data_IF_139672777475
#
_entry.id   IF_139672777475
#
_cell.length_a   1.000
_cell.length_b   1.000
_cell.length_c   1.000
_cell.angle_alpha   90.00
_cell.angle_beta   90.00
_cell.angle_gamma   90.00
#
_symmetry.space_group_name_H-M   'P 1'
#
loop_
_entity.id
_entity.type
_entity.pdbx_description
1 polymer ?
#
# COMPACT_ATOMS: atom_id res chain seq x y z
N UNK A 1 3.15 1.29 -9.37
CA UNK A 1 2.60 2.70 -8.72
C UNK A 1 1.97 2.64 -10.29
N UNK A 2 0.91 4.05 -9.84
CA UNK A 2 0.38 5.19 -10.77
C UNK A 2 1.29 5.89 -11.56
N UNK A 3 2.03 6.57 -11.37
CA UNK A 3 3.44 7.10 -11.81
C UNK A 3 4.14 6.45 -12.52
N UNK A 4 4.82 5.24 -12.29
CA UNK A 4 5.13 4.23 -13.18
C UNK A 4 4.10 4.29 -14.16
N UNK A 5 3.02 3.85 -13.79
CA UNK A 5 2.26 3.34 -15.19
C UNK A 5 2.40 4.24 -16.23
N UNK A 6 2.32 5.69 -15.42
CA UNK A 6 2.13 7.24 -16.41
C UNK A 6 3.33 7.57 -16.91
N UNK A 7 4.85 6.76 -16.27
CA UNK A 7 6.16 7.48 -17.15
C UNK A 7 6.12 5.58 -17.86
N UNK A 8 5.54 4.30 -17.72
CA UNK A 8 5.82 3.50 -18.88
C UNK A 8 4.38 3.76 -19.92
N UNK A 9 3.77 4.81 -19.68
CA UNK A 9 2.76 4.49 -21.29
C UNK A 9 3.33 5.98 -21.83
N UNK A 10 4.18 7.23 -21.32
CA UNK A 10 4.91 8.08 -21.68
C UNK A 10 4.42 8.87 -22.92
N UNK A 11 4.22 9.13 -24.47
CA UNK A 11 3.89 9.98 -25.25
C UNK A 11 2.53 9.57 -25.21
N UNK A 12 2.24 8.21 -25.03
CA UNK A 12 0.91 7.32 -25.81
C UNK A 12 0.14 7.16 -24.47
N UNK A 13 0.09 7.85 -23.38
CA UNK A 13 -0.78 8.32 -22.59
C UNK A 13 -1.67 9.61 -23.20
N UNK A 14 -3.23 9.14 -22.91
CA UNK A 14 -3.95 10.07 -23.14
C UNK A 14 -4.00 11.26 -22.02
N UNK A 15 -5.50 12.26 -22.63
CA UNK A 15 -5.20 13.42 -20.95
C UNK A 15 -5.96 12.73 -20.20
N UNK A 16 -7.03 11.86 -19.67
CA UNK A 16 -7.27 11.56 -19.19
C UNK A 16 -6.27 10.36 -18.27
N UNK A 17 -5.95 9.44 -18.78
CA UNK A 17 -5.03 8.64 -17.98
C UNK A 17 -3.43 9.91 -17.32
N UNK A 18 -2.93 10.63 -18.20
CA UNK A 18 -2.03 11.77 -17.18
C UNK A 18 -2.80 12.45 -16.39
N UNK A 19 -3.93 12.59 -16.07
CA UNK A 19 -4.71 13.24 -15.23
C UNK A 19 -4.87 12.40 -13.74
N UNK A 20 -5.88 11.47 -13.86
CA UNK A 20 -5.92 10.33 -13.04
C UNK A 20 -4.58 9.44 -12.45
N UNK A 21 -3.84 9.03 -13.78
CA UNK A 21 -2.46 8.21 -13.13
C UNK A 21 -1.74 9.75 -12.02
N UNK A 22 -1.35 10.58 -12.44
CA UNK A 22 -0.31 11.46 -12.20
C UNK A 22 -0.88 12.33 -10.94
N UNK A 23 -2.42 12.16 -10.53
CA UNK A 23 -2.79 12.94 -9.45
C UNK A 23 -2.75 12.03 -8.36
N UNK A 24 -2.56 10.44 -7.96
CA UNK A 24 -2.29 9.93 -6.99
C UNK A 24 -0.43 10.34 -6.88
N UNK A 25 -0.52 10.86 -5.39
CA UNK A 25 1.07 11.05 -5.19
C UNK A 25 1.44 10.56 -4.28
N UNK A 26 2.53 9.99 -3.85
CA UNK A 26 3.36 9.03 -3.12
C UNK A 26 4.68 9.74 -1.72
N UNK A 27 4.74 9.45 -0.93
CA UNK A 27 5.58 9.97 0.03
C UNK A 27 6.65 8.77 0.48
N UNK A 28 8.05 9.23 0.02
CA UNK A 28 8.62 8.06 0.89
C UNK A 28 9.11 7.73 2.25
N UNK A 29 8.84 6.35 2.51
CA UNK A 29 9.10 5.86 3.77
C UNK A 29 10.38 4.72 3.75
N UNK A 30 10.99 5.17 4.50
CA UNK A 30 12.34 4.45 5.08
C UNK A 30 11.93 3.32 5.68
N UNK A 31 12.21 1.54 5.71
CA UNK A 31 12.31 0.85 6.79
C UNK A 31 13.45 0.27 7.04
N UNK A 32 13.59 0.34 8.61
CA UNK A 32 15.28 -0.54 9.05
C UNK A 32 14.74 -1.18 9.80
N UNK A 33 15.92 -2.74 9.45
CA UNK A 33 15.70 -3.47 9.95
C UNK A 33 17.10 -3.57 10.81
N UNK A 34 16.76 -3.91 12.27
CA UNK A 34 18.03 -3.41 13.12
C UNK A 34 17.65 -4.10 14.47
N UNK A 35 18.99 -3.59 15.59
CA UNK A 35 19.16 -4.28 16.62
C UNK A 35 19.38 -3.59 17.96
N UNK A 36 19.35 -1.90 17.46
CA UNK A 36 19.01 -0.86 17.78
C UNK A 36 17.94 -0.42 19.09
N UNK A 37 18.15 -0.73 20.22
CA UNK A 37 17.12 -1.18 21.74
C UNK A 37 16.78 1.22 22.01
N UNK A 38 17.54 1.89 21.22
CA UNK A 38 17.35 3.13 21.25
C UNK A 38 15.58 3.57 20.64
N UNK A 39 15.55 2.73 19.25
CA UNK A 39 14.09 2.83 18.67
C UNK A 39 12.86 2.63 19.45
N UNK A 40 13.27 2.02 20.82
CA UNK A 40 12.23 1.44 21.93
C UNK A 40 11.88 2.15 23.34
N UNK A 41 10.69 2.56 23.83
CA UNK A 41 10.54 3.09 24.89
C UNK A 41 12.02 2.42 26.07
N UNK A 42 12.40 3.44 26.85
CA UNK A 42 13.64 3.74 28.03
C UNK A 42 13.35 2.43 28.80
N UNK A 43 11.84 2.73 28.91
CA UNK A 43 11.18 1.93 30.03
C UNK A 43 10.87 0.69 29.74
N UNK A 44 11.21 -0.89 29.56
CA UNK A 44 11.18 -1.83 28.82
C UNK A 44 10.11 -2.43 29.42
N UNK A 45 9.07 -2.27 30.67
CA UNK A 45 7.94 -2.67 30.60
C UNK A 45 6.98 -1.81 29.46
N UNK A 46 7.52 -0.90 29.18
CA UNK A 46 6.47 -0.25 27.81
C UNK A 46 6.76 -0.49 26.68
N UNK A 47 7.61 -1.74 26.45
CA UNK A 47 7.61 -2.43 25.29
C UNK A 47 6.44 -3.06 25.46
N UNK A 48 6.20 -2.88 23.04
CA UNK A 48 4.97 -3.64 22.85
C UNK A 48 5.30 -4.21 21.24
N UNK A 49 4.74 -5.14 20.48
CA UNK A 49 4.90 -5.61 19.21
C UNK A 49 5.08 -4.28 18.33
N UNK A 50 4.59 -3.32 18.36
CA UNK A 50 4.42 -2.00 17.79
C UNK A 50 4.79 -0.85 18.72
N UNK A 51 5.73 0.04 18.68
CA UNK A 51 5.64 1.13 19.06
C UNK A 51 5.92 2.77 18.42
N UNK A 52 5.19 3.79 18.85
CA UNK A 52 5.19 4.87 17.70
C UNK A 52 5.93 5.90 19.19
N UNK A 53 6.87 6.59 18.05
CA UNK A 53 7.20 7.60 18.34
C UNK A 53 7.49 8.87 17.63
N UNK A 54 6.77 10.00 18.13
CA UNK A 54 6.92 11.68 17.51
C UNK A 54 7.73 12.49 18.28
N UNK A 55 8.60 13.14 17.05
CA UNK A 55 9.47 13.74 17.38
C UNK A 55 10.04 14.93 16.71
N UNK A 56 9.42 16.64 17.05
CA UNK A 56 9.56 17.78 16.16
C UNK A 56 8.94 17.42 15.07
N UNK A 57 7.74 17.07 14.89
CA UNK A 57 6.38 16.67 13.72
C UNK A 57 7.11 15.56 13.10
N UNK A 58 8.05 14.69 13.14
CA UNK A 58 8.04 13.43 12.83
C UNK A 58 7.86 12.14 13.15
N UNK A 59 7.12 11.42 12.90
CA UNK A 59 6.64 9.82 13.18
C UNK A 59 7.23 9.05 12.53
N UNK A 60 7.96 7.77 14.06
CA UNK A 60 8.36 7.08 13.42
C UNK A 60 8.06 5.45 14.19
N UNK A 61 7.59 4.60 13.52
CA UNK A 61 6.75 3.12 14.25
C UNK A 61 8.00 2.24 14.32
N UNK A 62 7.92 1.86 15.21
CA UNK A 62 9.03 0.53 15.69
C UNK A 62 8.32 -0.65 15.79
N UNK A 63 8.43 -1.93 14.89
CA UNK A 63 7.94 -3.05 15.25
C UNK A 63 8.84 -4.23 15.98
N UNK A 64 8.72 -4.66 17.02
CA UNK A 64 9.38 -5.87 17.54
C UNK A 64 9.33 -7.03 17.40
N UNK A 65 9.85 -7.29 16.06
CA UNK A 65 9.37 -8.60 15.13
C UNK A 65 9.56 -10.26 16.28
N UNK A 66 11.02 -9.93 17.35
CA UNK A 66 11.15 -10.86 18.18
C UNK A 66 9.18 -11.59 19.01
N UNK A 67 8.92 -10.74 19.33
CA UNK A 67 7.64 -10.40 20.15
C UNK A 67 6.65 -10.89 19.33
N UNK A 68 6.71 -10.45 17.87
CA UNK A 68 4.84 -10.43 16.92
C UNK A 68 5.01 -11.63 16.11
N UNK A 69 6.70 -12.23 16.00
CA UNK A 69 6.75 -13.42 15.36
C UNK A 69 7.18 -14.91 16.14
N UNK A 70 6.86 -14.70 17.17
CA UNK A 70 7.73 -16.14 18.27
C UNK A 70 9.45 -16.18 18.02
N UNK A 71 10.31 -15.42 17.54
CA UNK A 71 11.48 -15.41 17.18
C UNK A 71 12.53 -15.40 18.48
N UNK A 72 13.15 -16.50 18.93
CA UNK A 72 14.12 -15.94 20.28
C UNK A 72 14.88 -14.53 20.12
N UNK A 73 14.64 -14.19 21.47
CA UNK A 73 15.13 -12.77 21.94
C UNK A 73 16.55 -12.58 22.08
N UNK A 74 17.54 -13.88 21.12
CA UNK A 74 19.02 -14.02 21.90
C UNK A 74 19.55 -13.22 20.79
N UNK A 75 18.68 -12.42 19.83
CA UNK A 75 19.19 -10.95 19.10
C UNK A 75 17.98 -9.92 18.74
N UNK A 76 18.15 -8.71 19.57
CA UNK A 76 16.85 -8.24 19.32
C UNK A 76 16.28 -7.99 17.78
N UNK A 77 15.30 -8.26 17.19
CA UNK A 77 15.10 -7.61 15.65
C UNK A 77 13.88 -6.67 15.84
N UNK A 78 14.21 -5.51 15.06
CA UNK A 78 13.08 -4.39 15.35
C UNK A 78 13.18 -3.78 14.18
N UNK A 79 11.94 -3.64 13.20
CA UNK A 79 11.75 -3.05 12.09
C UNK A 79 11.23 -1.78 12.03
N UNK A 80 11.87 -0.42 11.84
CA UNK A 80 11.57 0.43 12.02
C UNK A 80 11.34 1.45 10.94
N UNK A 81 9.71 2.31 10.84
CA UNK A 81 9.17 2.90 9.73
C UNK A 81 9.32 4.04 10.14
N UNK A 82 10.23 4.84 9.09
CA UNK A 82 10.86 6.33 9.51
C UNK A 82 11.57 6.53 10.83
N UNK A 83 12.43 6.12 11.08
CA UNK A 83 13.39 6.30 12.09
C UNK A 83 13.33 7.88 12.71
N UNK A 84 13.00 8.21 13.91
CA UNK A 84 13.02 9.57 13.82
C UNK A 84 14.54 10.20 14.82
N UNK A 85 15.43 8.77 15.21
CA UNK A 85 17.02 8.99 15.40
C UNK A 85 17.83 8.17 14.33
N UNK A 86 19.09 8.58 13.86
CA UNK A 86 20.07 7.65 13.32
C UNK A 86 20.30 6.55 13.91
N UNK A 87 20.41 5.36 13.24
CA UNK A 87 20.48 4.52 13.62
C UNK A 87 21.98 4.14 12.82
N UNK A 88 22.95 3.69 14.13
CA UNK A 88 24.19 3.21 13.68
C UNK A 88 24.35 2.19 12.36
N UNK A 89 24.85 2.08 11.48
CA UNK A 89 25.56 1.17 10.58
C UNK A 89 25.58 -0.26 11.02
N UNK A 90 26.55 -0.30 12.09
CA UNK A 90 26.97 -1.45 12.80
C UNK A 90 25.83 -2.30 13.15
N UNK A 91 24.44 -1.67 13.34
CA UNK A 91 23.45 -2.41 14.20
C UNK A 91 22.43 -2.64 13.15
N UNK A 92 22.35 -2.19 11.65
CA UNK A 92 21.32 -2.32 10.89
C UNK A 92 22.08 -3.76 9.98
N UNK A 93 21.28 -4.44 9.57
CA UNK A 93 20.69 -5.65 8.94
C UNK A 93 20.20 -5.53 7.58
N UNK A 94 19.41 -4.33 7.39
CA UNK A 94 18.55 -4.19 6.18
C UNK A 94 18.10 -2.63 5.82
N UNK A 95 17.50 -2.05 4.97
CA UNK A 95 17.61 -0.55 5.06
C UNK A 95 17.17 -0.46 3.29
N UNK A 96 15.69 0.05 3.62
CA UNK A 96 14.61 -0.32 2.29
C UNK A 96 13.60 1.06 2.41
N UNK A 97 13.94 1.37 1.01
CA UNK A 97 13.18 2.36 1.10
C UNK A 97 11.65 2.19 0.31
N UNK A 98 10.92 2.40 0.61
CA UNK A 98 9.32 2.08 0.39
C UNK A 98 8.31 3.50 -0.38
N UNK A 99 7.75 3.38 -1.44
CA UNK A 99 6.96 4.69 -1.71
C UNK A 99 5.47 4.25 -1.42
N UNK A 100 4.96 5.04 -0.70
CA UNK A 100 3.79 4.92 -0.21
C UNK A 100 2.52 5.60 -0.91
N UNK A 101 0.86 5.29 -0.79
CA UNK A 101 0.52 5.97 -1.77
C UNK A 101 -0.04 7.39 -0.67
N UNK A 102 -0.52 8.19 -0.83
CA UNK A 102 -1.16 9.30 -0.71
C UNK A 102 -2.50 9.92 -1.30
N UNK A 103 -3.76 9.13 -0.09
CA UNK A 103 -5.27 9.30 -0.04
C UNK A 103 -5.70 10.77 -0.06
N UNK A 104 -5.11 11.59 -0.82
CA UNK A 104 -6.06 12.93 -0.66
C UNK A 104 -7.02 13.25 -1.90
N UNK A 105 -7.99 14.17 -1.33
CA UNK A 105 -9.46 14.33 -2.59
C UNK A 105 -8.74 14.31 -4.00
N UNK A 106 -7.77 14.28 -4.23
CA UNK A 106 -7.31 14.42 -5.69
C UNK A 106 -7.12 12.54 -6.19
N UNK A 107 -6.21 12.25 -5.25
CA UNK A 107 -6.58 10.66 -5.41
C UNK A 107 -7.39 9.69 -5.35
N UNK A 108 -8.52 10.17 -4.46
CA UNK A 108 -9.63 9.60 -4.47
C UNK A 108 -10.94 10.16 -5.61
N UNK A 109 -10.44 11.15 -6.07
CA UNK A 109 -11.38 11.60 -7.71
C UNK A 109 -10.75 10.86 -8.45
N UNK A 110 -9.32 10.71 -8.65
CA UNK A 110 -8.88 9.62 -9.70
C UNK A 110 -9.06 8.39 -9.59
N UNK A 111 -9.14 8.00 -8.25
CA UNK A 111 -9.54 6.32 -8.21
C UNK A 111 -11.29 5.90 -9.38
N UNK A 112 -11.49 7.04 -9.26
CA UNK A 112 -12.83 7.48 -10.12
C UNK A 112 -12.97 7.50 -11.73
N UNK A 113 -12.06 8.05 -11.99
CA UNK A 113 -11.75 8.24 -13.28
C UNK A 113 -10.92 7.08 -13.61
N UNK A 114 -10.06 6.38 -12.87
CA UNK A 114 -9.43 5.42 -13.10
C UNK A 114 -10.18 4.13 -13.92
N UNK A 115 -11.23 4.02 -12.35
CA UNK A 115 -12.05 3.25 -12.80
C UNK A 115 -13.25 2.69 -14.23
N UNK A 116 -13.28 3.87 -14.06
CA UNK A 116 -14.16 4.75 -15.75
C UNK A 116 -13.30 4.49 -17.01
N UNK A 117 -12.36 4.95 -16.60
CA UNK A 117 -11.28 4.48 -18.35
C UNK A 117 -10.75 3.07 -18.38
N UNK A 118 -11.12 2.11 -18.06
CA UNK A 118 -10.49 0.57 -17.80
C UNK A 118 -10.73 0.19 -19.14
N UNK A 119 -9.95 0.32 -20.29
CA UNK A 119 -9.56 -0.53 -21.76
C UNK A 119 -9.91 0.83 -22.46
N UNK A 120 -10.23 1.59 -22.34
CA UNK A 120 -10.26 2.50 -23.50
C UNK A 120 -8.87 2.95 -24.85
N UNK A 121 -7.99 2.70 -24.08
CA UNK A 121 -6.85 2.82 -25.08
C UNK A 121 -6.03 1.35 -25.06
N UNK A 122 -6.97 0.68 -24.77
CA UNK A 122 -6.02 -1.22 -24.75
C UNK A 122 -5.44 -1.31 -23.33
N UNK A 123 -5.54 -0.07 -22.24
CA UNK A 123 -4.80 -0.10 -21.28
C UNK A 123 -5.67 -0.26 -19.97
N UNK A 124 -4.96 -1.11 -19.23
CA UNK A 124 -6.12 -1.71 -17.74
C UNK A 124 -5.08 -1.29 -16.39
N UNK A 125 -5.74 -1.06 -15.47
CA UNK A 125 -5.20 -0.53 -14.64
C UNK A 125 -5.36 -1.18 -13.48
N UNK A 126 -4.50 -1.88 -12.83
CA UNK A 126 -4.68 -2.51 -11.25
C UNK A 126 -3.75 -2.04 -10.43
N UNK A 127 -4.02 -1.75 -9.06
CA UNK A 127 -3.09 -2.07 -7.76
C UNK A 127 -3.54 -1.49 -6.75
N UNK A 128 -2.86 -1.19 -5.64
CA UNK A 128 -3.43 -1.00 -4.42
C UNK A 128 -3.99 0.00 -4.26
N UNK A 129 -3.39 1.34 -5.21
CA UNK A 129 -3.82 2.56 -5.28
C UNK A 129 -4.83 2.99 -6.10
N UNK A 130 -5.46 1.84 -6.47
CA UNK A 130 -7.08 1.66 -6.83
C UNK A 130 -7.81 2.14 -5.55
N UNK A 131 -7.71 1.95 -4.18
CA UNK A 131 -8.40 1.99 -3.07
C UNK A 131 -8.07 2.48 -2.29
N UNK A 132 -7.69 1.87 -0.82
CA UNK A 132 -7.12 1.90 0.65
C UNK A 132 -5.31 1.92 0.27
N UNK A 133 -4.62 1.42 -0.34
CA UNK A 133 -3.37 1.01 -0.58
C UNK A 133 -2.96 -0.61 0.04
N UNK A 134 -4.23 -1.25 0.45
CA UNK A 134 -3.17 -2.53 0.99
C UNK A 134 -3.42 -3.73 0.06
N UNK A 135 -2.96 -4.70 0.29
CA UNK A 135 -2.51 -5.97 -0.39
C UNK A 135 -4.13 -6.54 -0.77
N UNK A 136 -5.10 -6.43 -0.22
CA UNK A 136 -6.73 -7.09 -0.52
C UNK A 136 -6.98 -6.00 -1.65
N UNK A 137 -6.16 -4.38 -1.69
CA UNK A 137 -7.07 -3.86 -3.40
C UNK A 137 -6.39 -4.13 -4.23
N UNK A 138 -4.70 -4.28 -3.88
CA UNK A 138 -4.08 -4.90 -5.27
C UNK A 138 -5.04 -6.02 -5.53
N UNK A 139 -5.14 -6.97 -5.14
CA UNK A 139 -6.23 -8.20 -5.79
C UNK A 139 -7.59 -7.81 -6.33
N UNK A 140 -8.31 -7.23 -5.29
CA UNK A 140 -9.57 -6.66 -5.45
C UNK A 140 -9.37 -5.17 -6.89
N UNK A 141 -8.28 -4.89 -7.06
CA UNK A 141 -8.13 -4.40 -8.64
C UNK A 141 -8.11 -5.40 -9.68
N UNK A 142 -7.10 -5.85 -9.50
CA UNK A 142 -6.99 -6.76 -10.69
C UNK A 142 -7.86 -7.72 -11.00
N UNK A 143 -9.21 -8.65 -9.87
CA UNK A 143 -10.31 -9.20 -9.87
C UNK A 143 -11.19 -8.54 -11.08
N UNK A 144 -11.10 -7.18 -10.54
CA UNK A 144 -12.06 -6.21 -11.25
C UNK A 144 -11.92 -5.77 -12.91
N UNK A 145 -10.58 -5.85 -13.01
CA UNK A 145 -9.94 -5.83 -14.56
C UNK A 145 -10.26 -7.28 -15.43
N UNK A 146 -9.70 -8.31 -14.65
CA UNK A 146 -9.94 -9.69 -15.21
C UNK A 146 -11.76 -9.80 -15.32
N UNK A 147 -12.70 -9.30 -14.78
CA UNK A 147 -13.82 -9.32 -15.09
C UNK A 147 -14.52 -8.68 -16.10
N UNK A 148 -13.79 -7.32 -16.51
CA UNK A 148 -14.19 -6.32 -17.22
C UNK A 148 -13.51 -6.99 -18.74
N UNK A 149 -12.39 -7.54 -18.77
CA UNK A 149 -11.74 -8.27 -19.90
C UNK A 149 -12.54 -9.48 -20.48
N UNK A 150 -12.92 -10.37 -19.49
CA UNK A 150 -13.91 -11.28 -19.65
C UNK A 150 -15.31 -11.30 -19.82
N UNK A 151 -15.70 -10.54 -19.45
CA UNK A 151 -17.38 -9.78 -19.78
C UNK A 151 -17.55 -10.58 -21.13
N UNK A 152 -17.21 -10.36 -22.60
CA UNK A 152 -17.35 -10.91 -23.58
C UNK A 152 -17.34 -12.35 -23.65
N UNK A 153 -16.53 -12.94 -22.71
CA UNK A 153 -16.11 -14.28 -22.65
C UNK A 153 -16.47 -15.18 -21.72
N UNK A 154 -17.24 -14.90 -21.13
CA UNK A 154 -18.66 -15.68 -20.80
C UNK A 154 -19.86 -16.09 -21.86
N UNK A 155 -18.90 -16.89 -22.98
CA UNK A 155 -19.04 -17.71 -23.81
C UNK A 155 -19.27 -19.42 -23.69
N UNK A 156 -20.97 -19.15 -23.03
CA UNK A 156 -21.54 -20.54 -23.03
C UNK A 156 -20.65 -21.41 -22.56
N UNK A 157 -20.43 -21.91 -21.57
CA UNK A 157 -19.76 -22.96 -21.28
C UNK A 157 -19.39 -23.77 -20.01
N UNK A 158 -18.64 -22.40 -19.00
CA UNK A 158 -18.50 -22.59 -18.07
C UNK A 158 -19.44 -22.33 -16.52
N UNK A 159 -20.70 -23.56 -16.33
CA UNK A 159 -21.26 -23.32 -14.64
C UNK A 159 -20.36 -23.99 -13.98
N UNK A 160 -19.19 -23.62 -13.46
CA UNK A 160 -18.25 -24.47 -12.12
C UNK A 160 -17.49 -23.09 -11.78
N UNK A 161 -18.00 -22.66 -10.33
CA UNK A 161 -17.13 -21.99 -9.59
C UNK A 161 -16.76 -20.42 -9.84
N UNK A 162 -17.18 -19.29 -9.44
CA UNK A 162 -17.09 -18.09 -8.85
C UNK A 162 -18.19 -17.90 -7.79
N UNK A 163 -17.66 -17.80 -6.75
CA UNK A 163 -18.76 -17.62 -5.39
C UNK A 163 -18.52 -16.08 -5.87
N UNK A 164 -19.99 -15.37 -6.10
CA UNK A 164 -19.74 -13.85 -6.02
C UNK A 164 -19.60 -12.89 -4.88
N UNK A 165 -18.62 -12.51 -5.06
CA UNK A 165 -18.19 -11.67 -3.79
C UNK A 165 -19.38 -10.31 -3.70
N UNK A 166 -20.30 -9.96 -2.34
CA UNK A 166 -21.29 -9.76 -2.04
C UNK A 166 -21.23 -8.69 -2.38
N UNK A 167 -22.15 -7.65 -2.96
CA UNK A 167 -21.93 -6.13 -3.73
C UNK A 167 -21.72 -5.44 -2.17
N UNK A 168 -21.32 -4.20 -2.40
CA UNK A 168 -20.92 -2.93 -1.63
C UNK A 168 -22.15 -3.06 -0.68
N UNK A 169 -22.19 -3.34 0.54
CA UNK A 169 -23.09 -2.73 1.34
C UNK A 169 -22.80 -1.30 1.88
N UNK A 170 -23.20 -0.14 1.23
CA UNK A 170 -23.36 1.53 2.02
C UNK A 170 -23.74 0.74 3.38
N UNK A 171 -23.03 0.86 4.60
CA UNK A 171 -23.49 1.06 5.88
C UNK A 171 -23.82 2.78 5.74
N UNK A 172 -25.30 2.98 5.75
CA UNK A 172 -25.93 4.73 5.96
C UNK A 172 -24.94 4.72 7.83
N UNK A 173 -24.74 6.01 7.92
CA UNK A 173 -24.49 6.31 8.96
C UNK A 173 -25.41 7.40 8.93
N UNK A 174 -26.37 7.14 10.11
CA UNK A 174 -27.30 8.01 10.15
C UNK A 174 -26.93 8.69 11.55
N UNK A 175 -26.78 9.90 11.40
CA UNK A 175 -26.73 10.68 12.55
C UNK A 175 -28.80 11.31 13.14
#
# INVERSE_FOLDING_TARGET
HSDQALRILGSDATKDEKTALGSVQYQENRAVLHRDVRQMPQRRACWSSWVYRSQQGSIGVTYWMNLLQGIPESDPLFVTLNPTDDIPDELIYDDVQFAHPLFDAAAIRAQTMIKNMQGANRTWFAGAYNRHGFHEDGIASAMRVIRAMSAPELLKGDRHEIHGQRAEVSVSVGV
#
